data_IF_067899443988
#
_entry.id   IF_067899443988
#
_cell.length_a   1.000
_cell.length_b   1.000
_cell.length_c   1.000
_cell.angle_alpha   90.00
_cell.angle_beta   90.00
_cell.angle_gamma   90.00
#
_symmetry.space_group_name_H-M   'P 1'
#
loop_
_entity.id
_entity.type
_entity.pdbx_description
1 polymer ?
#
# COMPACT_ATOMS: atom_id res chain seq x y z
N UNK A 1 -8.37 8.39 5.53
CA UNK A 1 -8.34 7.19 5.63
C UNK A 1 -8.99 6.63 4.30
N UNK A 2 -8.14 5.40 3.92
CA UNK A 2 -8.82 4.31 2.97
C UNK A 2 -8.91 3.34 3.61
N UNK A 3 -9.41 2.02 3.38
CA UNK A 3 -9.92 0.72 4.09
C UNK A 3 -9.13 -0.15 2.44
N UNK A 4 -8.15 -1.01 2.15
CA UNK A 4 -7.86 -1.90 1.27
C UNK A 4 -7.52 -3.38 1.79
N UNK A 5 -8.09 -4.17 1.32
CA UNK A 5 -8.10 -6.01 1.46
C UNK A 5 -6.64 -6.15 1.12
N UNK A 6 -6.40 -7.09 2.02
CA UNK A 6 -5.05 -7.74 1.78
C UNK A 6 -5.09 -9.06 1.69
N UNK A 7 -4.88 -9.33 0.26
CA UNK A 7 -4.79 -10.77 0.01
C UNK A 7 -3.82 -10.93 -1.27
N UNK A 8 -4.30 -13.03 -1.60
CA UNK A 8 -3.44 -13.44 -2.80
C UNK A 8 -4.13 -13.72 -3.76
N UNK A 9 -5.94 -13.67 -3.61
CA UNK A 9 -6.97 -14.51 -4.11
C UNK A 9 -8.16 -13.13 -4.66
N UNK A 10 -7.97 -13.94 -6.04
CA UNK A 10 -8.89 -13.20 -7.04
C UNK A 10 -10.45 -13.56 -6.72
N UNK A 11 -10.94 -14.08 -5.80
CA UNK A 11 -12.51 -14.59 -5.02
C UNK A 11 -12.77 -13.56 -3.93
N UNK A 12 -11.38 -13.47 -2.97
CA UNK A 12 -11.62 -12.17 -1.99
C UNK A 12 -11.84 -10.81 -2.67
N UNK A 13 -10.98 -10.83 -3.99
CA UNK A 13 -10.69 -9.33 -4.49
C UNK A 13 -12.45 -8.88 -5.01
N UNK A 14 -12.90 -9.84 -5.74
CA UNK A 14 -14.40 -9.83 -5.96
C UNK A 14 -15.23 -9.36 -5.66
N UNK A 15 -14.65 -10.10 -4.09
CA UNK A 15 -15.99 -10.14 -2.94
C UNK A 15 -15.69 -8.31 -2.07
N UNK A 16 -14.37 -7.88 -1.97
CA UNK A 16 -14.16 -6.86 -1.14
C UNK A 16 -14.85 -5.65 -2.48
N UNK A 17 -15.02 -5.94 -3.68
CA UNK A 17 -15.68 -5.02 -4.67
C UNK A 17 -16.86 -4.39 -4.58
N UNK A 18 -18.00 -5.54 -3.68
CA UNK A 18 -19.16 -5.35 -3.43
C UNK A 18 -19.11 -4.49 -2.12
N UNK A 19 -17.91 -4.28 -1.20
CA UNK A 19 -18.13 -3.17 0.01
C UNK A 19 -17.63 -2.07 -0.42
N UNK A 20 -18.62 -0.78 -0.66
CA UNK A 20 -18.56 0.51 -1.11
C UNK A 20 -17.36 0.67 -0.09
N UNK A 21 -16.80 0.51 0.92
CA UNK A 21 -15.91 1.56 1.71
C UNK A 21 -14.70 1.02 1.35
N UNK A 22 -14.61 0.14 0.58
CA UNK A 22 -12.82 -0.81 0.21
C UNK A 22 -12.27 0.34 -0.87
N UNK A 23 -11.27 0.85 -0.83
CA UNK A 23 -10.83 1.88 -1.62
C UNK A 23 -9.73 0.64 -2.99
N UNK A 24 -9.83 -0.81 -2.86
CA UNK A 24 -9.12 -1.70 -3.52
C UNK A 24 -7.96 -2.76 -2.61
N UNK A 25 -6.72 -3.16 -2.73
CA UNK A 25 -6.52 -4.04 -2.57
C UNK A 25 -4.64 -4.01 -2.65
N UNK A 26 -4.38 -5.11 -1.30
CA UNK A 26 -3.05 -5.31 -1.74
C UNK A 26 -2.20 -6.21 -1.81
N UNK A 27 -1.20 -6.79 -2.72
CA UNK A 27 -0.86 -8.17 -2.48
C UNK A 27 0.74 -8.05 -2.05
N UNK A 28 1.33 -9.33 -1.65
CA UNK A 28 2.85 -9.48 -1.46
C UNK A 28 2.56 -11.28 -1.62
N UNK A 29 4.01 -11.60 -2.38
CA UNK A 29 4.60 -12.75 -2.47
C UNK A 29 4.05 -14.14 -1.50
N UNK A 30 4.54 -13.90 -0.14
CA UNK A 30 3.68 -14.86 0.69
C UNK A 30 1.89 -14.89 0.41
N UNK A 31 1.56 -13.89 0.45
CA UNK A 31 0.05 -14.16 0.11
C UNK A 31 -0.52 -15.05 -1.09
N UNK A 32 0.65 -14.13 -2.47
CA UNK A 32 0.30 -15.07 -3.74
C UNK A 32 0.43 -16.79 -3.41
N UNK A 33 1.54 -16.98 -3.17
CA UNK A 33 1.99 -18.54 -3.03
C UNK A 33 1.11 -19.08 -1.73
N UNK A 34 0.59 -17.87 -0.89
CA UNK A 34 -0.85 -19.26 0.11
C UNK A 34 -1.88 -19.58 -0.43
N UNK A 35 -2.35 -18.55 -1.71
CA UNK A 35 -3.43 -18.87 -2.25
C UNK A 35 -3.10 -19.80 -3.68
N UNK A 36 -1.89 -20.02 -3.57
CA UNK A 36 -1.35 -21.20 -4.89
C UNK A 36 -1.29 -19.96 -6.33
N UNK A 37 -0.81 -18.73 -6.19
CA UNK A 37 -0.82 -17.82 -7.10
C UNK A 37 0.69 -17.43 -7.49
N UNK A 38 1.04 -17.65 -8.62
CA UNK A 38 2.67 -17.57 -8.96
C UNK A 38 2.83 -16.06 -9.06
N UNK A 39 1.67 -15.09 -9.37
CA UNK A 39 1.72 -13.71 -10.48
C UNK A 39 0.74 -12.83 -10.02
N UNK A 40 0.63 -11.59 -9.68
CA UNK A 40 -1.06 -11.26 -9.24
C UNK A 40 -1.59 -10.81 -10.54
N UNK A 41 -1.49 -10.98 -11.96
CA UNK A 41 -2.56 -10.96 -12.79
C UNK A 41 -3.92 -11.30 -12.68
N UNK A 42 -4.43 -12.49 -12.16
CA UNK A 42 -5.48 -13.07 -11.70
C UNK A 42 -6.23 -11.86 -10.73
N UNK A 43 -5.14 -10.96 -9.79
CA UNK A 43 -6.09 -10.13 -8.61
C UNK A 43 -6.08 -9.07 -9.48
N UNK A 44 -5.86 -8.69 -10.54
CA UNK A 44 -6.11 -7.24 -11.68
C UNK A 44 -7.16 -7.66 -12.55
N UNK A 45 -7.41 -8.68 -12.83
CA UNK A 45 -8.33 -9.43 -13.97
C UNK A 45 -9.81 -9.50 -12.93
N UNK A 46 -9.51 -10.32 -11.50
CA UNK A 46 -10.76 -9.79 -10.78
C UNK A 46 -11.22 -8.52 -10.32
N UNK A 47 -10.57 -7.73 -10.38
CA UNK A 47 -10.66 -5.83 -10.53
C UNK A 47 -11.03 -5.55 -11.38
N UNK A 48 -11.04 -5.64 -12.29
CA UNK A 48 -11.60 -5.27 -13.94
C UNK A 48 -12.72 -5.96 -14.12
N UNK A 49 -13.08 -6.91 -13.85
CA UNK A 49 -14.45 -7.75 -13.70
C UNK A 49 -15.19 -7.48 -12.74
N UNK A 50 -14.71 -6.73 -11.44
CA UNK A 50 -15.53 -6.49 -10.89
C UNK A 50 -16.49 -4.59 -11.12
N UNK A 51 -15.79 -4.03 -12.08
CA UNK A 51 -16.32 -3.04 -12.73
C UNK A 51 -15.96 -1.87 -11.52
N UNK A 52 -15.01 -2.33 -10.54
CA UNK A 52 -14.37 -0.95 -9.37
C UNK A 52 -13.42 -0.11 -10.59
N UNK A 53 -13.21 0.40 -11.58
CA UNK A 53 -12.01 1.23 -11.78
C UNK A 53 -11.47 2.11 -10.75
N UNK A 54 -12.15 2.90 -9.63
CA UNK A 54 -11.55 3.68 -8.88
C UNK A 54 -10.53 2.78 -8.04
N UNK A 55 -10.27 1.61 -8.19
CA UNK A 55 -9.43 0.60 -7.29
C UNK A 55 -7.89 0.88 -7.40
N UNK A 56 -7.23 0.99 -6.16
CA UNK A 56 -5.57 0.78 -5.84
C UNK A 56 -5.47 -0.58 -5.70
N UNK A 57 -4.54 -0.67 -6.78
CA UNK A 57 -4.08 -2.50 -6.72
C UNK A 57 -2.07 -2.04 -6.16
N UNK A 58 -2.15 -2.15 -5.00
CA UNK A 58 -0.70 -2.18 -4.45
C UNK A 58 -0.01 -3.67 -4.36
N UNK A 59 0.69 -3.63 -5.31
CA UNK A 59 1.28 -5.03 -5.80
C UNK A 59 3.14 -4.45 -5.43
N UNK A 60 3.80 -5.76 -4.53
CA UNK A 60 4.78 -5.96 -4.27
C UNK A 60 5.70 -6.36 -5.17
N UNK A 61 6.40 -5.54 -6.18
CA UNK A 61 7.83 -6.62 -6.91
C UNK A 61 9.03 -6.58 -6.05
N UNK A 62 9.27 -7.42 -6.04
CA UNK A 62 11.07 -7.86 -5.71
C UNK A 62 12.09 -8.21 -6.71
N UNK A 63 13.23 -8.00 -6.13
CA UNK A 63 14.05 -8.40 -7.53
C UNK A 63 15.65 -7.70 -6.57
N UNK A 64 16.80 -8.61 -6.77
CA UNK A 64 18.02 -8.65 -6.64
C UNK A 64 18.80 -7.38 -6.72
N UNK A 65 18.53 -6.85 -7.75
CA UNK A 65 19.53 -5.56 -7.93
C UNK A 65 18.19 -4.58 -8.38
N UNK A 66 18.70 -3.35 -8.82
CA UNK A 66 17.52 -2.53 -9.40
C UNK A 66 17.20 -2.50 -10.63
N UNK A 67 17.84 -3.28 -11.68
CA UNK A 67 17.46 -3.09 -13.08
C UNK A 67 16.60 -4.31 -13.24
N UNK A 68 17.37 -5.36 -12.18
CA UNK A 68 15.43 -6.43 -12.41
C UNK A 68 14.81 -6.18 -11.82
N UNK A 69 14.49 -5.15 -10.39
CA UNK A 69 13.47 -4.45 -9.96
C UNK A 69 12.53 -3.91 -10.84
N UNK A 70 13.54 -2.57 -11.89
CA UNK A 70 12.93 -2.06 -12.99
C UNK A 70 12.00 -3.09 -14.11
N UNK A 71 12.90 -3.95 -14.48
CA UNK A 71 12.49 -4.65 -15.51
C UNK A 71 11.26 -5.83 -14.92
N UNK A 72 11.46 -6.06 -13.97
CA UNK A 72 9.85 -6.85 -13.39
C UNK A 72 8.43 -5.72 -13.32
N UNK A 73 9.00 -4.73 -12.94
CA UNK A 73 7.99 -3.54 -12.82
C UNK A 73 7.12 -3.39 -14.33
N UNK A 74 8.02 -3.24 -15.18
CA UNK A 74 7.87 -2.82 -16.43
C UNK A 74 6.73 -3.82 -17.22
N UNK A 75 7.16 -5.17 -16.85
CA UNK A 75 6.95 -6.57 -17.19
C UNK A 75 4.74 -6.68 -16.46
N UNK A 76 5.34 -6.05 -15.18
CA UNK A 76 3.75 -6.47 -14.60
C UNK A 76 3.21 -4.84 -15.24
N UNK A 77 3.53 -3.76 -15.59
CA UNK A 77 2.80 -2.73 -16.55
C UNK A 77 2.56 -2.80 -17.62
N UNK A 78 3.20 -3.98 -18.89
CA UNK A 78 3.30 -4.12 -20.09
C UNK A 78 1.84 -5.43 -19.97
N UNK A 79 1.93 -6.07 -19.03
CA UNK A 79 0.95 -7.32 -18.55
C UNK A 79 -0.48 -6.79 -18.97
N UNK A 80 -0.47 -5.72 -17.37
CA UNK A 80 -1.62 -4.81 -17.23
C UNK A 80 -2.31 -4.30 -17.84
N UNK A 81 -1.09 -3.63 -19.41
CA UNK A 81 -2.18 -2.80 -20.24
C UNK A 81 -2.22 -3.93 -21.47
N UNK A 82 -2.15 -4.64 -21.49
CA UNK A 82 -2.62 -5.64 -22.31
C UNK A 82 -3.79 -6.45 -21.91
N UNK A 83 -3.63 -6.79 -20.61
CA UNK A 83 -5.13 -7.16 -20.19
C UNK A 83 -6.39 -6.04 -20.37
N UNK A 84 -6.23 -4.95 -20.33
CA UNK A 84 -7.01 -3.50 -20.89
C UNK A 84 -7.24 -3.38 -21.81
N UNK A 85 -6.80 -4.05 -22.92
CA UNK A 85 -7.00 -3.88 -24.12
C UNK A 85 -5.86 -2.58 -24.79
N UNK A 86 -4.46 -2.03 -24.16
CA UNK A 86 -4.39 -1.34 -24.46
C UNK A 86 -4.33 0.14 -24.18
N UNK A 87 -5.45 0.13 -23.30
CA UNK A 87 -5.73 1.38 -22.40
C UNK A 87 -5.12 1.48 -21.15
N UNK A 88 -4.81 2.29 -19.99
CA UNK A 88 -4.65 2.70 -18.98
C UNK A 88 -5.98 2.42 -17.80
N UNK A 89 -6.81 1.36 -18.26
CA UNK A 89 -8.19 1.53 -17.93
C UNK A 89 -8.54 0.45 -16.82
N UNK A 90 -8.73 1.00 -15.16
CA UNK A 90 -8.62 0.25 -14.77
C UNK A 90 -8.20 0.15 -13.19
N UNK A 91 -7.85 -0.07 -12.04
CA UNK A 91 -7.39 -0.20 -10.66
C UNK A 91 -5.76 1.16 -11.26
N UNK A 92 -5.60 1.68 -10.19
CA UNK A 92 -4.45 2.35 -10.17
C UNK A 92 -2.96 1.50 -9.69
N UNK A 93 -1.96 1.82 -10.12
CA UNK A 93 -1.30 0.37 -9.26
C UNK A 93 -0.16 1.10 -8.83
N UNK A 94 0.09 0.80 -7.26
CA UNK A 94 1.09 0.82 -6.47
C UNK A 94 1.82 -0.01 -6.43
N UNK A 95 3.40 0.15 -6.99
CA UNK A 95 4.74 -0.38 -6.89
C UNK A 95 5.24 -0.87 -5.26
N UNK A 96 4.93 -2.11 -5.36
CA UNK A 96 5.26 -1.66 -3.38
C UNK A 96 6.74 -2.17 -3.27
N UNK A 97 7.76 -1.80 -3.01
CA UNK A 97 9.71 -1.78 -3.27
C UNK A 97 9.96 -2.05 -2.10
N UNK A 98 11.09 -3.16 -1.76
CA UNK A 98 11.63 -3.10 -0.25
C UNK A 98 12.32 -2.18 -0.14
N UNK A 99 13.07 -1.49 1.10
CA UNK A 99 13.52 -0.68 1.64
C UNK A 99 15.01 -1.20 1.89
N UNK A 100 15.84 -1.51 0.62
CA UNK A 100 16.93 -1.93 -0.01
C UNK A 100 17.89 -0.38 -0.69
N UNK A 101 18.76 -0.53 -0.29
CA UNK A 101 19.59 0.27 -1.08
C UNK A 101 18.91 0.46 -2.36
N UNK A 102 19.16 -0.59 -3.63
CA UNK A 102 18.65 -0.83 -4.63
C UNK A 102 17.24 -0.58 -4.91
N UNK A 103 16.18 -1.17 -4.17
CA UNK A 103 15.37 -1.12 -3.92
C UNK A 103 14.94 0.41 -3.55
N UNK A 104 15.27 1.54 -2.83
CA UNK A 104 15.59 2.88 -3.23
C UNK A 104 15.57 3.60 -4.06
N UNK A 105 16.98 3.41 -4.64
CA UNK A 105 16.76 4.07 -6.46
C UNK A 105 15.97 3.50 -7.09
N UNK A 106 15.59 1.72 -7.55
CA UNK A 106 14.29 1.63 -8.17
C UNK A 106 13.27 2.70 -7.96
N UNK A 107 12.62 2.55 -6.35
CA UNK A 107 11.39 3.60 -6.13
C UNK A 107 11.50 5.15 -6.82
N UNK A 108 12.63 5.35 -6.75
CA UNK A 108 13.28 7.22 -7.11
C UNK A 108 13.21 7.25 -8.41
N UNK A 109 13.64 6.14 -9.52
CA UNK A 109 13.27 6.44 -11.15
C UNK A 109 12.18 5.73 -11.05
N UNK A 110 11.20 5.00 -10.69
CA UNK A 110 9.89 5.11 -10.77
C UNK A 110 9.11 6.38 -10.15
N UNK A 111 9.38 6.61 -9.35
CA UNK A 111 8.72 7.82 -8.41
C UNK A 111 8.86 9.44 -9.78
N UNK A 112 10.24 9.57 -10.20
CA UNK A 112 10.18 10.73 -11.60
C UNK A 112 9.32 10.10 -12.48
N UNK A 113 9.03 8.96 -13.01
CA UNK A 113 8.42 8.77 -13.77
C UNK A 113 7.27 8.51 -13.59
N UNK A 114 6.79 9.39 -12.30
CA UNK A 114 5.10 9.97 -12.30
C UNK A 114 4.63 8.09 -11.30
N UNK A 115 4.92 7.41 -11.58
CA UNK A 115 4.21 6.15 -10.55
C UNK A 115 4.44 6.42 -9.80
N UNK A 116 3.19 5.75 -8.96
CA UNK A 116 3.27 5.82 -7.90
C UNK A 116 3.80 4.42 -6.78
N UNK A 117 4.96 4.68 -5.85
CA UNK A 117 5.50 3.65 -5.21
C UNK A 117 5.14 3.97 -3.44
N UNK A 118 5.04 2.59 -3.17
CA UNK A 118 5.02 2.34 -1.53
C UNK A 118 6.47 2.15 -1.55
N UNK A 119 6.87 2.31 -0.69
CA UNK A 119 8.18 1.24 0.49
C UNK A 119 8.10 0.41 1.51
N UNK A 120 7.64 -0.41 1.18
CA UNK A 120 7.18 -1.78 1.91
C UNK A 120 7.93 -2.48 3.02
N UNK A 121 7.29 -2.74 4.00
CA UNK A 121 8.19 -3.61 5.02
C UNK A 121 8.78 -2.77 6.10
N UNK A 122 8.38 -2.02 5.96
CA UNK A 122 9.20 -0.94 7.19
C UNK A 122 8.49 -1.51 8.76
N UNK A 123 9.34 -1.72 9.78
CA UNK A 123 9.52 -2.49 10.86
C UNK A 123 9.62 -1.02 12.21
N UNK A 124 9.92 0.13 11.93
CA UNK A 124 10.19 1.54 13.04
C UNK A 124 9.72 2.80 12.23
N UNK A 125 9.35 3.50 12.72
CA UNK A 125 9.39 4.99 12.55
C UNK A 125 11.08 5.49 11.69
N UNK A 126 12.38 5.42 12.04
CA UNK A 126 13.32 5.89 11.81
C UNK A 126 13.53 5.17 10.21
N UNK A 127 13.05 4.14 9.83
CA UNK A 127 13.02 3.50 8.63
C UNK A 127 12.26 4.45 7.36
N UNK A 128 10.90 4.83 8.26
CA UNK A 128 9.89 5.60 7.30
C UNK A 128 10.05 6.65 7.12
N UNK A 129 10.76 7.57 8.30
CA UNK A 129 10.54 9.03 7.70
C UNK A 129 11.97 8.90 6.94
N UNK A 130 13.14 8.39 7.11
CA UNK A 130 14.24 7.95 6.56
C UNK A 130 14.31 7.93 4.76
N UNK A 131 12.98 7.03 4.65
CA UNK A 131 12.85 6.84 3.25
C UNK A 131 11.63 7.64 2.60
N UNK A 132 11.24 8.52 3.70
CA UNK A 132 10.17 9.34 2.89
C UNK A 132 10.19 10.11 1.95
N UNK A 133 11.87 10.87 2.02
CA UNK A 133 12.17 10.81 0.78
C UNK A 133 13.39 10.60 -0.15
N UNK A 134 12.97 10.44 -0.99
CA UNK A 134 14.25 9.09 -2.07
C UNK A 134 14.76 10.08 -2.83
N UNK A 135 16.13 9.39 -2.91
CA UNK A 135 17.38 9.50 -3.38
C UNK A 135 17.37 10.70 -5.04
N UNK A 136 17.94 11.51 -5.18
CA UNK A 136 17.98 12.08 -6.26
C UNK A 136 18.34 10.86 -7.53
N UNK A 137 17.70 11.19 -8.78
CA UNK A 137 18.09 10.01 -9.92
C UNK A 137 18.30 11.25 -10.81
N UNK A 138 19.51 10.95 -11.42
CA UNK A 138 19.88 11.27 -12.95
C UNK A 138 18.84 11.20 -13.74
N UNK A 139 19.34 12.69 -14.99
CA UNK A 139 18.53 12.28 -16.49
C UNK A 139 18.81 10.73 -16.68
N UNK A 140 17.67 10.25 -18.13
CA UNK A 140 18.07 9.35 -18.35
C UNK A 140 18.85 8.88 -19.55
N UNK A 141 19.36 10.06 -19.94
CA UNK A 141 20.77 10.29 -20.88
C UNK A 141 22.03 10.56 -20.67
N UNK A 142 22.36 10.86 -18.94
CA UNK A 142 23.48 10.73 -18.52
C UNK A 142 24.02 10.00 -18.34
N UNK A 143 25.46 9.72 -19.17
CA UNK A 143 26.79 9.11 -19.45
C UNK A 143 26.77 8.50 -18.00
N UNK A 144 26.86 6.67 -17.91
CA UNK A 144 27.23 5.93 -16.77
C UNK A 144 27.88 6.62 -15.68
N UNK A 145 27.37 6.94 -14.63
CA UNK A 145 28.58 6.98 -13.53
C UNK A 145 28.38 8.31 -12.99
N UNK A 146 28.08 8.45 -11.39
CA UNK A 146 27.56 10.16 -10.88
C UNK A 146 28.77 10.81 -11.57
N UNK A 147 28.12 12.14 -11.68
CA UNK A 147 27.67 13.16 -11.18
C UNK A 147 27.48 14.59 -11.72
N UNK A 148 26.28 15.03 -11.05
CA UNK A 148 25.95 16.52 -10.76
C UNK A 148 24.94 16.54 -10.40
N UNK A 149 24.06 17.61 -10.22
CA UNK A 149 23.06 18.08 -9.61
C UNK A 149 21.87 18.30 -10.87
N UNK A 150 20.60 17.12 -10.97
CA UNK A 150 19.66 17.81 -11.56
C UNK A 150 18.72 18.57 -11.81
N UNK A 151 18.41 19.95 -12.73
CA UNK A 151 17.32 20.64 -12.52
C UNK A 151 16.61 21.03 -11.90
N UNK A 152 15.87 19.25 -11.33
CA UNK A 152 14.68 20.00 -9.97
C UNK A 152 15.20 19.56 -9.08
N UNK A 153 15.51 20.78 -8.10
CA UNK A 153 15.89 20.33 -6.35
C UNK A 153 14.82 19.39 -5.21
N UNK A 154 13.96 19.14 -6.17
CA UNK A 154 12.79 18.95 -4.85
C UNK A 154 13.07 17.07 -5.48
N UNK A 155 13.84 16.02 -4.40
CA UNK A 155 13.46 14.73 -4.29
C UNK A 155 12.59 14.35 -4.53
N UNK A 156 12.29 13.03 -5.30
CA UNK A 156 11.17 12.59 -5.40
C UNK A 156 11.06 11.87 -3.82
N UNK A 157 9.37 11.57 -3.96
CA UNK A 157 9.08 10.96 -2.53
C UNK A 157 7.99 9.78 -3.15
N UNK A 158 7.90 8.28 -2.36
CA UNK A 158 7.31 7.49 -2.13
C UNK A 158 5.70 8.04 -2.32
N UNK A 159 4.58 7.35 -2.77
CA UNK A 159 3.29 7.72 -2.58
C UNK A 159 3.06 7.70 -1.08
N UNK A 160 3.75 6.23 -0.43
CA UNK A 160 3.16 5.81 0.63
C UNK A 160 4.52 5.36 1.02
N UNK A 161 4.15 4.87 2.88
CA UNK A 161 5.27 3.78 3.10
C UNK A 161 3.96 2.72 4.02
N UNK A 162 4.45 1.01 4.08
CA UNK A 162 4.06 -0.31 4.07
C UNK A 162 4.64 -0.76 5.65
N UNK A 163 3.88 -0.28 6.90
CA UNK A 163 4.00 -0.64 8.08
C UNK A 163 3.81 -1.85 8.44
N UNK A 164 4.87 -3.09 9.17
CA UNK A 164 4.23 -4.45 9.31
C UNK A 164 4.01 -3.87 10.83
N UNK A 165 2.52 -3.26 11.10
CA UNK A 165 1.96 -3.44 12.53
C UNK A 165 2.18 -4.47 13.51
N UNK A 166 1.74 -5.53 12.82
CA UNK A 166 1.36 -7.18 14.13
C UNK A 166 2.70 -7.23 14.00
N UNK A 167 3.90 -7.61 12.93
CA UNK A 167 5.25 -7.92 13.25
C UNK A 167 5.62 -7.01 13.59
N UNK A 168 5.83 -6.41 14.17
CA UNK A 168 6.36 -4.99 15.08
C UNK A 168 5.76 -5.82 16.54
N UNK A 169 4.50 -5.87 16.50
CA UNK A 169 3.84 -6.53 18.20
C UNK A 169 4.45 -7.90 18.30
N UNK A 170 4.75 -8.58 17.51
CA UNK A 170 4.97 -9.62 18.10
C UNK A 170 6.19 -9.63 18.06
N UNK A 171 7.32 -8.73 18.60
CA UNK A 171 8.31 -8.49 19.02
C UNK A 171 8.31 -7.36 20.58
N UNK A 172 6.85 -7.53 21.02
CA UNK A 172 6.78 -6.87 21.94
C UNK A 172 6.77 -5.30 22.20
N UNK A 173 6.90 -5.13 20.82
CA UNK A 173 7.11 -3.50 20.25
C UNK A 173 5.52 -2.76 20.41
N UNK A 174 5.20 -1.73 20.71
CA UNK A 174 3.96 -0.92 20.33
C UNK A 174 4.50 -0.52 18.64
N UNK A 175 3.23 -1.21 18.03
CA UNK A 175 3.34 -1.43 16.81
C UNK A 175 2.27 0.01 16.66
N UNK A 176 1.20 0.44 17.66
CA UNK A 176 0.38 0.96 17.43
C UNK A 176 0.52 2.92 17.38
N UNK A 177 1.76 3.20 18.76
CA UNK A 177 1.89 4.17 18.63
C UNK A 177 3.28 4.19 18.01
N UNK A 178 4.14 3.56 17.62
CA UNK A 178 5.01 3.52 16.54
C UNK A 178 4.49 4.30 14.79
N UNK A 179 3.51 3.44 14.38
CA UNK A 179 2.91 4.15 13.20
C UNK A 179 2.16 5.20 13.79
N UNK A 180 1.26 5.97 15.34
CA UNK A 180 1.21 7.02 15.33
C UNK A 180 1.72 8.42 15.36
N UNK A 181 2.97 7.67 16.01
CA UNK A 181 4.45 8.79 16.04
C UNK A 181 5.01 8.48 14.37
N UNK A 182 4.83 8.12 13.53
CA UNK A 182 5.16 8.15 12.03
C UNK A 182 4.05 8.91 11.38
N UNK A 183 3.08 8.53 11.55
CA UNK A 183 1.66 9.50 11.04
C UNK A 183 2.15 11.10 11.07
N UNK A 184 1.96 11.47 12.48
CA UNK A 184 2.19 12.80 13.54
C UNK A 184 3.64 13.28 12.41
N UNK A 185 4.50 12.33 12.63
CA UNK A 185 6.08 13.05 12.21
C UNK A 185 5.88 13.65 10.46
N UNK A 186 5.17 12.42 9.71
CA UNK A 186 5.52 13.13 8.19
C UNK A 186 4.08 14.02 8.09
N UNK A 187 2.85 14.00 8.66
CA UNK A 187 1.74 15.43 8.82
C UNK A 187 2.91 16.55 9.58
N UNK A 188 3.55 16.76 9.73
CA UNK A 188 4.07 17.80 10.94
C UNK A 188 5.18 18.19 10.50
N UNK A 189 6.12 17.34 9.67
CA UNK A 189 7.30 17.65 8.53
C UNK A 189 6.50 18.29 7.31
N UNK A 190 5.54 18.17 7.09
CA UNK A 190 4.55 18.49 5.52
C UNK A 190 5.10 17.44 4.47
N UNK A 191 5.12 16.64 4.88
CA UNK A 191 5.85 15.22 4.36
C UNK A 191 4.28 14.65 3.34
N UNK A 192 3.75 14.47 2.42
CA UNK A 192 2.72 14.40 1.44
C UNK A 192 3.21 12.42 1.43
N UNK A 193 3.19 11.71 2.33
CA UNK A 193 3.95 10.82 2.38
C UNK A 193 2.30 9.81 3.44
N UNK A 194 2.03 8.98 2.59
CA UNK A 194 0.93 8.05 3.16
C UNK A 194 1.71 6.81 4.29
N UNK A 195 0.88 6.46 5.68
CA UNK A 195 1.04 5.33 6.03
C UNK A 195 0.36 4.27 5.85
N UNK A 196 0.35 3.07 4.91
CA UNK A 196 -0.08 1.83 4.69
C UNK A 196 -0.20 0.91 6.03
N UNK A 197 -1.06 0.86 7.16
CA UNK A 197 -0.75 0.02 7.90
C UNK A 197 -1.50 -1.01 7.99
N UNK A 198 -0.13 -2.17 8.14
CA UNK A 198 -0.42 -3.65 7.24
C UNK A 198 -0.27 -4.18 8.73
N UNK A 199 -0.39 -5.81 7.77
CA UNK A 199 -0.39 -7.30 9.13
C UNK A 199 -1.01 -6.60 10.35
N UNK A 200 -2.47 -6.71 9.95
CA UNK A 200 -3.14 -5.70 11.13
C UNK A 200 -4.14 -7.66 11.66
N UNK A 201 -4.34 -8.09 12.84
CA UNK A 201 -4.79 -9.40 12.99
C UNK A 201 -6.09 -9.40 13.60
N UNK A 202 -6.49 -8.17 14.03
CA UNK A 202 -7.83 -7.89 15.19
C UNK A 202 -8.36 -6.35 15.07
N UNK A 203 -9.65 -6.72 15.29
CA UNK A 203 -10.66 -5.25 15.11
C UNK A 203 -9.95 -4.08 16.55
N UNK A 204 -9.34 -4.41 17.54
CA UNK A 204 -8.98 -3.98 18.61
C UNK A 204 -7.68 -2.90 18.17
N UNK A 205 -6.54 -4.13 17.53
CA UNK A 205 -5.38 -3.03 16.84
C UNK A 205 -5.92 -2.08 15.53
N UNK A 206 -7.16 -2.52 14.86
CA UNK A 206 -7.97 -1.36 13.66
C UNK A 206 -8.13 -0.40 14.35
N UNK A 207 -9.07 -0.85 15.95
CA UNK A 207 -9.64 0.51 16.83
C UNK A 207 -8.70 1.32 17.30
N UNK A 208 -7.95 0.76 17.94
CA UNK A 208 -6.77 1.55 18.71
C UNK A 208 -5.83 2.23 17.55
N UNK A 209 -5.22 1.94 16.51
CA UNK A 209 -4.79 2.84 15.20
C UNK A 209 -5.51 3.83 14.70
N UNK A 210 -7.18 3.90 14.84
CA UNK A 210 -7.83 4.97 14.27
C UNK A 210 -7.42 5.90 15.31
N UNK A 211 -8.05 5.79 16.71
CA UNK A 211 -7.41 6.21 18.21
C UNK A 211 -6.35 7.14 17.84
N UNK A 212 -5.33 6.54 18.21
CA UNK A 212 -4.03 7.08 17.81
C UNK A 212 -3.88 8.18 17.39
N UNK A 213 -4.15 8.04 15.97
CA UNK A 213 -3.35 8.75 14.92
C UNK A 213 -4.72 9.70 14.82
N UNK A 214 -5.76 9.73 15.15
CA UNK A 214 -7.16 10.86 15.60
C UNK A 214 -6.14 11.61 16.49
N UNK A 215 -6.11 11.26 18.13
CA UNK A 215 -5.36 12.09 19.13
C UNK A 215 -4.23 12.94 18.51
N UNK A 216 -3.32 12.15 17.19
CA UNK A 216 -2.36 12.70 16.80
C UNK A 216 -2.45 14.26 15.86
N UNK A 217 -3.87 14.20 15.35
CA UNK A 217 -3.89 14.96 14.62
C UNK A 217 -3.94 14.56 13.17
N UNK A 218 -3.38 13.28 12.66
CA UNK A 218 -2.79 13.01 11.80
C UNK A 218 -3.29 11.33 10.95
N UNK A 219 -4.40 11.20 11.23
CA UNK A 219 -5.59 10.66 10.32
C UNK A 219 -5.62 10.81 9.07
N UNK A 220 -5.47 12.01 8.64
CA UNK A 220 -5.09 11.81 7.00
C UNK A 220 -4.08 11.22 6.44
N UNK A 221 -2.77 10.72 7.16
CA UNK A 221 -1.73 10.04 6.52
C UNK A 221 -2.24 8.66 6.25
N UNK A 222 -2.73 8.44 7.38
CA UNK A 222 -3.65 6.40 7.66
C UNK A 222 -4.08 5.99 6.55
N UNK A 223 -3.27 5.16 6.19
CA UNK A 223 -4.58 3.93 5.18
C UNK A 223 -4.45 2.80 6.35
N UNK A 224 -5.62 1.50 5.51
CA UNK A 224 -5.10 0.27 6.30
C UNK A 224 -5.40 -0.71 4.97
N UNK A 225 -4.68 -1.90 5.26
CA UNK A 225 -4.77 -2.87 4.26
C UNK A 225 -4.79 -3.80 5.32
N UNK A 226 -6.18 -4.60 5.52
CA UNK A 226 -6.82 -5.77 6.36
C UNK A 226 -7.27 -7.29 5.34
N UNK A 227 -6.90 -8.39 5.81
CA UNK A 227 -7.79 -9.91 5.03
C UNK A 227 -9.34 -9.92 5.55
N UNK A 228 -9.55 -9.82 4.46
CA UNK A 228 -11.09 -10.12 4.18
C UNK A 228 -11.67 -10.29 5.29
N UNK A 229 -11.45 -11.25 6.26
CA UNK A 229 -12.23 -11.67 7.21
C UNK A 229 -12.58 -10.57 8.28
N UNK A 230 -11.66 -9.94 8.57
CA UNK A 230 -11.81 -8.70 9.68
C UNK A 230 -12.28 -7.24 8.92
N UNK A 231 -12.01 -7.44 7.38
CA UNK A 231 -13.22 -6.23 6.20
C UNK A 231 -14.37 -6.47 6.76
N UNK A 232 -14.88 -7.52 6.97
CA UNK A 232 -16.25 -7.62 7.14
C UNK A 232 -16.90 -7.38 8.39
N UNK A 233 -16.14 -7.50 9.77
CA UNK A 233 -16.19 -7.21 10.75
C UNK A 233 -16.36 -5.84 11.04
N UNK A 234 -15.44 -4.54 10.12
CA UNK A 234 -16.08 -3.15 10.63
C UNK A 234 -17.33 -2.90 10.72
N UNK A 235 -18.02 -3.33 10.06
CA UNK A 235 -19.37 -3.04 10.23
C UNK A 235 -19.97 -3.68 11.15
N UNK A 236 -19.70 -4.86 11.30
CA UNK A 236 -20.41 -5.72 12.69
C UNK A 236 -20.74 -4.96 13.90
N UNK A 237 -21.88 -5.20 14.17
CA UNK A 237 -22.00 -4.25 16.13
C UNK A 237 -23.28 -4.65 16.43
N UNK A 238 -23.57 -5.18 17.71
CA UNK A 238 -24.75 -5.68 18.14
C UNK A 238 -25.37 -4.71 18.38
N UNK A 239 -25.42 -3.04 18.54
CA UNK A 239 -26.02 -2.44 18.84
C UNK A 239 -27.18 -1.96 17.90
N UNK A 240 -26.08 -1.96 16.48
CA UNK A 240 -26.68 -2.15 15.27
C UNK A 240 -27.56 -3.07 14.58
N UNK A 241 -27.23 -3.93 15.10
CA UNK A 241 -28.05 -5.51 14.77
C UNK A 241 -29.63 -5.21 15.55
N UNK A 242 -29.42 -5.06 16.51
CA UNK A 242 -30.53 -4.55 17.54
C UNK A 242 -30.98 -3.17 17.03
N UNK A 243 -31.13 -2.45 16.63
CA UNK A 243 -31.64 -1.41 15.89
C UNK A 243 -32.16 -1.59 14.58
N UNK A 244 -32.00 -2.59 13.56
CA UNK A 244 -32.07 -3.25 12.26
C UNK A 244 -33.23 -3.72 12.71
N UNK A 245 -33.31 -4.70 13.83
CA UNK A 245 -34.44 -5.69 14.00
C UNK A 245 -35.45 -5.02 14.50
N UNK A 246 -35.31 -4.23 15.48
CA UNK A 246 -36.69 -3.25 15.93
C UNK A 246 -36.93 -2.18 14.78
N UNK A 247 -36.60 -1.60 13.77
CA UNK A 247 -36.43 -1.66 12.38
C UNK A 247 -37.71 -2.22 11.46
N UNK A 248 -37.20 -3.40 11.46
CA UNK A 248 -37.80 -4.45 10.61
C UNK A 248 -39.14 -5.00 11.15
N UNK A 249 -39.14 -4.73 12.42
CA UNK A 249 -40.49 -5.59 13.19
C UNK A 249 -41.82 -4.17 13.56
N UNK A 250 -41.60 -2.70 12.86
CA UNK A 250 -42.56 -1.68 12.59
C UNK A 250 -42.63 -2.59 10.82
#
# INVERSE_FOLDING_TARGET
>A
MRFYLDTGSPQEVREAATFPFVAGFSTNPLLLRKAGMLRPEPLLEAALESGRRDFKAWIQTDGENRAEILEKVRQLEARFFALTGGEWAGPTLVHKIMPTFEGLWAAAHLARAGKEVCITGIANRVQAIGVATLPPVPPADAPGGCEGPPASRTPPRPHAVAFYVGRVMDKGIDGVGEVAACCAALVSAGLRVRVLAASIRSYDVVRALIEAVTNAGAASALDLTLPLGLLKTLLDDPVTERALAEFRAL
#
